data_IF_065667611824
#
_entry.id   IF_065667611824
#
_cell.length_a   1.000
_cell.length_b   1.000
_cell.length_c   1.000
_cell.angle_alpha   90.00
_cell.angle_beta   90.00
_cell.angle_gamma   90.00
#
_symmetry.space_group_name_H-M   'P 1'
#
loop_
_entity.id
_entity.type
_entity.pdbx_description
1 polymer ?
#
# COMPACT_ATOMS: atom_id res chain seq x y z
N UNK A 1 11.86 -3.58 4.57
CA UNK A 1 11.44 -2.77 4.06
C UNK A 1 10.70 -1.80 5.15
N UNK A 2 9.94 -2.51 6.11
CA UNK A 2 9.34 -1.09 7.22
C UNK A 2 9.64 -0.24 7.73
N UNK A 3 10.94 -1.11 8.14
CA UNK A 3 11.86 0.31 8.99
C UNK A 3 12.16 1.61 8.37
N UNK A 4 12.82 1.31 6.67
CA UNK A 4 13.01 2.22 5.86
C UNK A 4 11.84 3.10 5.70
N UNK A 5 10.38 2.33 5.27
CA UNK A 5 9.40 3.54 5.36
C UNK A 5 9.35 4.45 6.60
N UNK A 6 9.12 4.01 7.69
CA UNK A 6 8.83 4.36 8.91
C UNK A 6 9.69 5.57 9.41
N UNK A 7 11.50 5.65 8.65
CA UNK A 7 12.63 6.67 8.87
C UNK A 7 12.15 7.33 7.81
N UNK A 8 11.47 7.50 6.49
CA UNK A 8 11.35 8.51 5.65
C UNK A 8 10.23 9.32 5.83
N UNK A 9 9.77 9.06 7.30
CA UNK A 9 8.33 9.95 7.81
C UNK A 9 8.34 9.68 8.92
N UNK A 10 9.80 9.80 9.40
CA UNK A 10 10.07 10.62 10.61
C UNK A 10 9.48 9.59 12.21
N UNK A 11 9.17 8.03 11.59
CA UNK A 11 8.18 7.44 12.71
C UNK A 11 9.34 6.90 13.14
N UNK A 12 8.93 6.29 14.53
CA UNK A 12 10.55 4.82 15.58
C UNK A 12 9.43 3.99 15.49
N UNK A 13 9.56 3.03 15.05
CA UNK A 13 8.93 2.05 15.11
C UNK A 13 10.10 0.94 15.88
N UNK A 14 9.71 0.23 17.20
CA UNK A 14 10.11 -1.11 17.65
C UNK A 14 10.61 -2.04 16.48
N UNK A 15 11.47 -2.85 17.24
CA UNK A 15 11.78 -4.46 16.57
C UNK A 15 10.53 -5.29 16.60
N UNK A 16 9.94 -5.15 18.02
CA UNK A 16 8.97 -5.67 17.65
C UNK A 16 7.97 -5.90 16.71
N UNK A 17 7.23 -4.42 16.63
CA UNK A 17 6.43 -3.71 15.67
C UNK A 17 6.95 -4.10 14.44
N UNK A 18 7.97 -4.08 13.94
CA UNK A 18 8.77 -4.82 13.03
C UNK A 18 8.73 -5.78 12.72
N UNK A 19 8.73 -7.14 13.60
CA UNK A 19 8.18 -8.33 13.15
C UNK A 19 6.90 -8.41 13.18
N UNK A 20 6.08 -7.91 13.92
CA UNK A 20 4.59 -8.04 13.96
C UNK A 20 3.94 -7.80 12.32
N UNK A 21 4.56 -6.88 12.35
CA UNK A 21 4.35 -6.17 10.82
C UNK A 21 4.50 -7.32 9.29
N UNK A 22 6.18 -8.05 10.12
CA UNK A 22 6.21 -9.08 9.01
C UNK A 22 5.50 -10.33 8.89
N UNK A 23 4.63 -10.58 9.77
CA UNK A 23 3.81 -11.74 9.95
C UNK A 23 2.37 -11.04 8.98
N UNK A 24 2.03 -10.30 9.09
CA UNK A 24 0.98 -9.46 8.69
C UNK A 24 0.71 -9.92 7.03
N UNK A 25 -0.34 -10.62 6.54
CA UNK A 25 -0.48 -10.92 5.12
C UNK A 25 -0.84 -9.43 4.43
N UNK A 26 -1.36 -8.16 4.94
CA UNK A 26 -1.74 -7.33 4.14
C UNK A 26 -1.71 -6.11 5.21
N UNK A 27 -1.70 -4.85 4.61
CA UNK A 27 -2.05 -3.79 5.51
C UNK A 27 -1.91 -2.43 4.93
N UNK A 28 -2.89 -1.96 5.12
CA UNK A 28 -3.80 -0.39 3.61
C UNK A 28 -4.04 0.32 4.99
N UNK A 29 -2.79 0.87 5.92
CA UNK A 29 -3.70 2.10 6.89
C UNK A 29 -2.15 3.18 6.73
N UNK A 30 -2.48 4.15 6.73
CA UNK A 30 -1.90 5.48 7.00
C UNK A 30 -0.27 5.27 7.92
N UNK A 31 0.66 5.29 7.33
CA UNK A 31 1.41 5.40 8.82
C UNK A 31 1.70 6.23 10.07
N UNK A 32 0.70 7.26 9.85
CA UNK A 32 0.25 8.00 11.13
C UNK A 32 -0.19 6.90 12.02
N UNK A 33 -0.73 6.24 11.25
CA UNK A 33 -2.21 5.23 12.24
C UNK A 33 -1.14 3.75 12.64
N UNK A 34 -0.29 3.46 11.55
CA UNK A 34 0.47 2.29 11.73
C UNK A 34 0.95 2.01 12.97
N UNK A 35 1.42 2.43 13.74
CA UNK A 35 1.84 2.14 15.54
C UNK A 35 1.11 1.75 16.38
N UNK A 36 -0.41 2.53 16.30
CA UNK A 36 -2.00 2.13 16.65
C UNK A 36 -2.44 0.81 16.06
N UNK A 37 -2.23 0.65 14.85
CA UNK A 37 -2.80 -0.40 14.24
C UNK A 37 -1.90 -1.99 14.56
N UNK A 38 -0.40 -1.89 14.70
CA UNK A 38 0.00 -2.78 15.36
C UNK A 38 0.19 -3.09 16.78
N UNK A 39 -0.09 -1.96 17.49
CA UNK A 39 -0.67 -2.43 18.81
C UNK A 39 -2.16 -2.98 19.44
N UNK A 40 -3.07 -2.91 18.20
CA UNK A 40 -4.17 -3.91 18.31
C UNK A 40 -4.01 -5.26 18.37
N UNK A 41 -5.13 -6.02 19.09
CA UNK A 41 -5.41 -7.48 18.73
C UNK A 41 -5.89 -8.19 17.53
N UNK A 42 -6.00 -9.64 17.27
CA UNK A 42 -6.65 -9.89 15.79
C UNK A 42 -7.63 -9.55 15.67
N UNK A 43 -8.54 -9.67 16.49
CA UNK A 43 -10.32 -9.14 16.68
C UNK A 43 -10.26 -7.51 16.10
N UNK A 44 -9.80 -6.49 17.30
CA UNK A 44 -9.99 -5.53 16.66
C UNK A 44 -8.99 -4.44 15.60
N UNK A 45 -7.79 -5.37 15.17
CA UNK A 45 -7.38 -5.31 14.28
C UNK A 45 -7.82 -5.72 12.53
N UNK A 46 -9.01 -6.87 12.61
CA UNK A 46 -9.92 -6.97 11.49
C UNK A 46 -10.75 -5.94 11.80
N UNK A 47 -11.69 -5.77 13.13
CA UNK A 47 -12.11 -4.60 12.84
C UNK A 47 -12.08 -3.19 12.67
N UNK A 48 -10.93 -2.76 12.58
CA UNK A 48 -10.15 -1.75 11.91
C UNK A 48 -10.38 -1.02 10.69
N UNK A 49 -10.69 0.11 10.58
CA UNK A 49 -10.99 1.09 9.50
C UNK A 49 -9.58 1.07 8.81
N UNK A 50 -9.43 0.18 7.33
CA UNK A 50 -8.32 0.75 6.79
C UNK A 50 -8.43 2.24 5.53
N UNK A 51 -8.09 3.26 5.74
CA UNK A 51 -8.58 4.06 5.24
C UNK A 51 -7.99 4.38 3.88
N UNK A 52 -6.68 3.06 3.81
CA UNK A 52 -5.89 3.20 2.50
C UNK A 52 -4.24 4.11 2.75
N UNK A 53 -3.57 3.61 1.76
CA UNK A 53 -2.21 4.47 1.96
C UNK A 53 -1.81 5.95 0.88
N UNK A 54 -2.32 6.48 1.61
CA UNK A 54 -1.93 8.27 1.16
C UNK A 54 -0.97 8.48 -0.14
N UNK A 55 -1.74 8.83 -1.10
CA UNK A 55 -1.19 8.92 -2.86
C UNK A 55 -1.17 10.67 -3.12
N UNK A 56 -1.55 11.43 -2.27
CA UNK A 56 -1.63 12.60 -2.49
C UNK A 56 -0.31 13.52 -2.67
N UNK A 57 -0.26 15.07 -3.18
CA UNK A 57 1.61 15.03 -3.89
C UNK A 57 1.94 15.80 -2.67
N UNK A 58 0.83 16.24 -1.36
CA UNK A 58 2.12 16.64 -0.37
C UNK A 58 2.21 15.75 1.13
N UNK A 59 1.70 14.12 0.62
CA UNK A 59 1.51 13.09 1.35
C UNK A 59 2.05 11.50 1.01
N UNK A 60 2.48 11.70 -0.40
CA UNK A 60 2.70 11.11 -1.17
C UNK A 60 3.68 9.63 -0.19
N UNK A 61 2.84 8.29 0.41
CA UNK A 61 3.35 7.96 1.48
C UNK A 61 3.71 6.25 0.37
N UNK A 62 2.79 6.29 -0.38
CA UNK A 62 2.81 4.94 -1.43
C UNK A 62 4.78 5.10 -1.93
N UNK A 63 5.34 6.08 -2.63
CA UNK A 63 6.51 6.29 -2.93
C UNK A 63 7.47 5.36 -1.92
N UNK A 64 7.27 5.66 -0.85
CA UNK A 64 8.45 5.00 0.15
C UNK A 64 7.96 3.73 0.29
N UNK A 65 6.60 3.16 0.25
CA UNK A 65 6.47 2.24 0.27
C UNK A 65 7.06 1.26 -0.77
N UNK A 66 7.01 1.79 -1.83
CA UNK A 66 7.61 1.04 -3.13
C UNK A 66 9.28 1.19 -3.11
N UNK A 67 10.22 2.30 -2.99
CA UNK A 67 11.36 2.03 -2.51
C UNK A 67 11.56 0.86 -1.58
N UNK A 68 10.90 0.77 -0.32
CA UNK A 68 11.30 0.33 0.48
C UNK A 68 11.35 -1.20 0.47
N UNK A 69 10.19 -1.76 -0.79
CA UNK A 69 9.95 -3.13 -1.20
C UNK A 69 10.97 -3.16 -2.15
N UNK A 70 11.30 -2.48 -3.22
CA UNK A 70 12.51 -3.01 -3.89
C UNK A 70 13.88 -2.69 -3.23
N UNK A 71 14.17 -2.11 -2.15
CA UNK A 71 15.68 -2.22 -0.96
C UNK A 71 15.56 -3.69 -0.55
N UNK A 72 14.49 -4.36 -0.63
CA UNK A 72 14.20 -5.62 0.43
C UNK A 72 14.20 -6.45 -0.77
N UNK A 73 13.69 -6.45 -1.74
CA UNK A 73 13.75 -7.43 -2.58
C UNK A 73 13.62 -6.33 -4.37
N UNK A 74 14.57 -6.57 -5.08
CA UNK A 74 14.84 -5.83 -5.91
C UNK A 74 14.11 -6.56 -7.56
N UNK A 75 14.09 -7.80 -7.42
CA UNK A 75 13.07 -9.13 -8.33
C UNK A 75 11.73 -9.10 -8.10
N UNK A 76 11.19 -7.90 -7.40
CA UNK A 76 9.62 -7.87 -6.74
C UNK A 76 9.02 -7.26 -8.21
N UNK A 77 7.55 -7.84 -8.15
CA UNK A 77 6.74 -7.30 -9.47
C UNK A 77 5.70 -6.87 -8.75
N UNK A 78 5.09 -5.66 -8.52
CA UNK A 78 3.70 -4.89 -8.48
C UNK A 78 2.95 -5.32 -9.49
N UNK A 79 1.38 -6.05 -8.25
CA UNK A 79 0.82 -5.86 -8.78
C UNK A 79 -0.49 -4.91 -8.25
N UNK A 80 -1.46 -4.22 -9.79
CA UNK A 80 -2.12 -3.07 -9.33
C UNK A 80 -3.91 -3.44 -9.47
N UNK A 81 -4.17 -3.80 -8.44
CA UNK A 81 -6.06 -4.28 -8.65
C UNK A 81 -6.71 -2.48 -8.69
N UNK A 82 -7.14 -2.69 -9.74
CA UNK A 82 -8.36 -1.39 -9.99
C UNK A 82 -9.97 -1.54 -10.30
N UNK A 83 -10.62 -1.50 -9.28
CA UNK A 83 -11.85 -1.77 -9.13
C UNK A 83 -12.46 -0.37 -10.45
N UNK A 84 -13.41 -0.80 -11.25
CA UNK A 84 -14.77 -0.20 -12.30
C UNK A 84 -14.37 1.06 -11.41
N UNK A 85 -15.44 1.46 -10.41
CA UNK A 85 -15.38 2.33 -9.96
C UNK A 85 -14.41 3.38 -9.47
N UNK A 86 -13.30 3.23 -9.37
CA UNK A 86 -12.34 4.24 -9.36
C UNK A 86 -11.49 4.94 -10.00
N UNK A 87 -12.24 6.26 -9.58
CA UNK A 87 -11.31 7.66 -10.29
C UNK A 87 -10.63 7.23 -11.15
N UNK A 88 -10.59 8.11 -12.56
CA UNK A 88 -9.29 8.10 -13.51
C UNK A 88 -7.92 8.87 -12.77
N UNK A 89 -8.47 9.94 -12.44
CA UNK A 89 -7.61 10.59 -11.49
C UNK A 89 -6.52 10.03 -10.74
N UNK A 90 -7.34 9.01 -9.33
CA UNK A 90 -6.35 8.11 -8.68
C UNK A 90 -5.47 7.01 -9.37
N UNK A 91 -6.04 6.64 -10.48
CA UNK A 91 -5.32 5.35 -11.36
C UNK A 91 -4.54 6.31 -11.29
N UNK A 92 -4.34 7.25 -11.93
CA UNK A 92 -3.36 7.98 -13.25
C UNK A 92 -2.57 8.14 -12.08
N UNK A 93 -2.44 9.07 -10.89
CA UNK A 93 -1.88 9.51 -9.49
C UNK A 93 -1.18 8.02 -9.39
N UNK A 94 -1.66 7.05 -9.20
CA UNK A 94 -0.40 5.77 -8.76
C UNK A 94 0.54 5.46 -9.99
N UNK A 95 -0.13 6.05 -11.66
CA UNK A 95 1.14 5.48 -12.59
C UNK A 95 1.81 6.47 -12.62
N UNK A 96 1.81 8.05 -12.25
CA UNK A 96 2.44 9.40 -12.11
C UNK A 96 3.70 8.33 -11.09
N UNK A 97 3.36 8.11 -9.78
CA UNK A 97 4.43 7.61 -8.84
C UNK A 97 5.29 6.47 -9.17
N UNK A 98 4.59 5.36 -9.98
CA UNK A 98 5.36 4.37 -10.49
C UNK A 98 6.39 4.36 -11.56
N UNK A 99 6.20 5.63 -12.28
CA UNK A 99 6.77 6.15 -13.58
C UNK A 99 7.87 6.87 -12.62
N UNK A 100 7.50 8.12 -11.67
CA UNK A 100 8.91 8.52 -10.74
C UNK A 100 9.73 7.66 -10.42
N UNK A 101 9.38 6.63 -10.35
CA UNK A 101 10.40 5.74 -9.41
C UNK A 101 10.66 4.59 -10.44
N UNK A 102 10.99 4.77 -11.76
CA UNK A 102 11.09 4.01 -13.11
C UNK A 102 10.55 2.03 -12.88
N UNK A 103 8.98 2.45 -12.08
CA UNK A 103 8.62 0.91 -12.17
C UNK A 103 7.90 0.95 -13.36
N UNK A 104 8.76 0.11 -14.32
CA UNK A 104 7.44 0.11 -15.78
C UNK A 104 6.81 -1.14 -16.09
N UNK A 105 7.59 -2.11 -15.56
CA UNK A 105 7.24 -3.41 -15.47
C UNK A 105 5.82 -3.90 -13.89
N UNK A 106 4.77 -4.04 -14.06
CA UNK A 106 3.84 -4.02 -13.23
C UNK A 106 2.63 -4.65 -13.85
N UNK A 107 1.63 -5.60 -13.11
CA UNK A 107 1.04 -6.64 -13.17
C UNK A 107 -0.35 -5.75 -13.50
N UNK A 108 -1.25 -5.24 -13.91
CA UNK A 108 -2.73 -4.78 -14.33
C UNK A 108 -3.36 -6.19 -13.99
N UNK A 109 -4.41 -5.88 -12.87
CA UNK A 109 -5.72 -6.46 -12.44
C UNK A 109 -6.68 -5.74 -12.74
N UNK A 110 -8.12 -5.86 -12.89
CA UNK A 110 -9.30 -5.62 -13.50
C UNK A 110 -10.40 -6.53 -13.34
N UNK A 111 -10.81 -6.32 -12.16
CA UNK A 111 -12.80 -7.25 -12.36
C UNK A 111 -13.34 -6.66 -12.96
N UNK A 112 -13.79 -6.91 -14.08
CA UNK A 112 -15.50 -6.60 -14.84
C UNK A 112 -16.05 -7.43 -14.86
N UNK A 113 -16.83 -7.88 -13.47
CA UNK A 113 -17.67 -8.33 -13.87
C UNK A 113 -18.91 -7.48 -14.53
N UNK A 114 -18.94 -7.42 -15.34
CA UNK A 114 -20.46 -7.49 -16.10
C UNK A 114 -21.07 -8.18 -17.06
N UNK A 115 -21.63 -8.94 -15.59
CA UNK A 115 -22.58 -10.05 -15.92
C UNK A 115 -23.36 -9.66 -17.25
N UNK A 116 -23.07 -10.19 -18.58
CA UNK A 116 -23.93 -9.99 -19.41
C UNK A 116 -24.90 -10.78 -19.60
N UNK A 117 -25.65 -10.72 -18.89
CA UNK A 117 -26.89 -12.03 -18.73
C UNK A 117 -28.49 -11.54 -18.49
N UNK A 118 -28.66 -10.68 -18.42
CA UNK A 118 -29.94 -9.79 -18.81
C UNK A 118 -29.99 -8.93 -19.82
N UNK A 119 -30.91 -9.77 -20.88
CA UNK A 119 -31.33 -9.03 -22.22
C UNK A 119 -32.97 -9.22 -22.51
#
# INVERSE_FOLDING_TARGET
MLQYVAQQNGLNLSSDQAELFSLLSSSGVPLENIDYYLSLEGDERKAFYQAGIPVNVENNQLKSWLIGSRLSNPNLRFAINGDAEVSVSKIKRVFDILQDLNITRFNLVTDTEVDASES
#
